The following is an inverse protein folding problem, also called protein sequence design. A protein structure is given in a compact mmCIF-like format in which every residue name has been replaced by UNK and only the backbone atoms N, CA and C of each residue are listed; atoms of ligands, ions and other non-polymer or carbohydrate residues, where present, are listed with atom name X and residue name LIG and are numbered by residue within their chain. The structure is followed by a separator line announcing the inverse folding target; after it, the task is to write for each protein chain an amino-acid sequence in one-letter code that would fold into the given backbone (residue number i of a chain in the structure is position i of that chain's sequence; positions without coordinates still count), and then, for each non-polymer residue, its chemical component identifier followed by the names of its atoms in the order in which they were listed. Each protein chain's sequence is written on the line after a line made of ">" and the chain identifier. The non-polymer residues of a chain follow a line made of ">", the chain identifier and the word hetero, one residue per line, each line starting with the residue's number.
data_IF_973136482173
#
_entry.id   IF_973136482173
#
_cell.length_a   1.000
_cell.length_b   1.000
_cell.length_c   1.000
_cell.angle_alpha   90.00
_cell.angle_beta   90.00
_cell.angle_gamma   90.00
#
_symmetry.space_group_name_H-M   'P 1'
#
loop_
_entity.id
_entity.type
_entity.pdbx_description
1 polymer ?
#
# COMPACT_ATOMS: atom_id res chain seq x y z
N UNK A 1 -20.07 31.53 22.21
CA UNK A 1 -18.83 32.11 21.25
C UNK A 1 -19.11 31.02 20.40
N UNK A 2 -18.05 31.34 19.29
CA UNK A 2 -18.89 30.77 17.71
C UNK A 2 -18.46 29.14 17.76
N UNK A 3 -19.24 28.47 16.93
CA UNK A 3 -19.10 26.93 15.91
C UNK A 3 -17.62 26.81 15.44
N UNK A 4 -17.45 25.25 15.65
CA UNK A 4 -16.19 25.11 14.45
C UNK A 4 -17.18 23.44 14.22
N UNK A 5 -18.23 23.41 13.44
CA UNK A 5 -18.57 22.50 12.50
C UNK A 5 -17.64 22.03 11.57
N UNK A 6 -16.83 20.76 11.95
CA UNK A 6 -15.94 19.95 10.86
C UNK A 6 -16.80 19.63 10.17
N UNK A 7 -17.27 19.67 8.92
CA UNK A 7 -18.12 18.57 8.09
C UNK A 7 -17.24 17.56 7.11
N UNK A 8 -17.36 16.89 7.77
CA UNK A 8 -16.92 15.21 7.12
C UNK A 8 -17.67 14.84 5.78
N UNK A 9 -17.29 15.48 4.61
CA UNK A 9 -17.69 15.63 3.60
C UNK A 9 -17.62 13.87 3.50
N UNK A 10 -19.06 12.90 3.23
CA UNK A 10 -18.47 11.86 3.07
C UNK A 10 -19.12 12.27 1.46
N UNK A 11 -18.49 12.30 0.60
CA UNK A 11 -18.12 11.33 -0.54
C UNK A 11 -18.20 10.00 -0.62
N UNK A 12 -19.57 9.18 -0.88
CA UNK A 12 -19.70 8.41 -1.37
C UNK A 12 -19.30 8.26 -2.87
N UNK A 13 -18.18 7.63 -3.14
CA UNK A 13 -17.49 7.09 -4.26
C UNK A 13 -15.87 6.68 -3.50
N UNK A 14 -15.18 6.16 -3.74
CA UNK A 14 -14.04 5.01 -3.22
C UNK A 14 -12.77 5.87 -3.42
N UNK A 15 -12.34 6.58 -2.22
CA UNK A 15 -11.26 6.91 -2.11
C UNK A 15 -10.33 6.85 -1.11
N UNK A 16 -9.45 5.78 -1.85
CA UNK A 16 -9.08 5.23 -0.26
C UNK A 16 -7.28 6.13 0.11
N UNK A 17 -8.01 7.11 1.10
CA UNK A 17 -7.24 8.04 1.55
C UNK A 17 -6.96 6.90 3.26
N UNK A 18 -5.81 6.65 2.86
CA UNK A 18 -4.89 6.30 4.08
C UNK A 18 -4.99 7.34 5.02
N UNK A 19 -5.43 7.30 6.06
CA UNK A 19 -5.82 7.83 7.27
C UNK A 19 -4.83 7.70 8.11
N UNK A 20 -3.20 8.75 8.00
CA UNK A 20 -2.05 8.76 8.99
C UNK A 20 -2.41 9.52 10.24
N UNK A 21 -2.20 8.77 11.10
CA UNK A 21 -2.15 9.13 12.70
C UNK A 21 -1.12 9.05 13.06
N UNK A 22 -0.34 9.91 13.44
CA UNK A 22 1.07 10.18 14.32
C UNK A 22 1.04 10.23 15.78
N UNK A 23 0.86 9.31 16.29
CA UNK A 23 1.21 9.10 17.61
C UNK A 23 1.48 7.97 18.20
N UNK A 24 1.60 7.31 19.70
CA UNK A 24 1.82 5.64 19.78
C UNK A 24 1.30 5.00 19.48
N UNK A 25 0.28 5.30 18.68
CA UNK A 25 -0.18 3.86 17.70
C UNK A 25 -0.24 4.22 16.17
N UNK A 26 1.00 4.16 16.20
CA UNK A 26 1.64 4.54 14.55
C UNK A 26 1.55 2.90 14.32
N UNK A 27 0.96 2.39 12.84
CA UNK A 27 0.90 1.06 12.55
C UNK A 27 2.08 0.79 11.67
N UNK A 28 2.60 1.77 11.45
CA UNK A 28 4.38 1.09 10.48
C UNK A 28 4.72 0.64 12.17
N UNK A 29 5.08 1.04 12.84
CA UNK A 29 6.03 1.13 14.02
C UNK A 29 5.81 -0.61 14.55
N UNK A 30 4.28 -0.30 14.68
CA UNK A 30 3.57 -1.54 15.21
C UNK A 30 4.33 -3.12 14.98
N UNK A 31 3.82 -2.75 13.02
CA UNK A 31 4.21 -3.93 12.26
C UNK A 31 6.05 -4.30 12.39
N UNK A 32 6.53 -3.14 12.59
CA UNK A 32 8.17 -3.80 12.40
C UNK A 32 8.67 -4.00 13.50
N UNK A 33 8.00 -3.78 14.95
CA UNK A 33 8.27 -4.19 16.28
C UNK A 33 7.79 -5.25 16.41
N UNK A 34 7.26 -5.65 15.76
CA UNK A 34 6.66 -7.21 15.74
C UNK A 34 7.44 -8.43 15.88
N UNK A 35 7.33 -9.27 17.13
CA UNK A 35 8.76 -10.13 16.95
C UNK A 35 8.68 -11.27 16.41
N UNK A 36 7.68 -11.46 15.35
CA UNK A 36 7.14 -12.35 14.02
C UNK A 36 7.40 -11.58 12.69
N UNK A 37 7.83 -10.27 12.99
CA UNK A 37 8.44 -9.80 11.10
C UNK A 37 9.21 -10.28 10.56
N UNK A 38 9.10 -10.39 9.20
CA UNK A 38 9.72 -11.02 8.34
C UNK A 38 10.14 -10.04 7.17
N UNK A 39 11.27 -9.74 6.85
CA UNK A 39 11.32 -9.26 5.78
C UNK A 39 11.93 -9.47 4.33
N UNK A 40 11.01 -8.76 3.27
CA UNK A 40 11.81 -9.57 1.78
C UNK A 40 11.96 -7.83 1.06
N UNK A 41 12.66 -8.05 0.25
CA UNK A 41 13.28 -6.95 -0.72
C UNK A 41 13.26 -7.60 -2.14
N UNK A 42 12.21 -7.18 -3.46
CA UNK A 42 12.33 -7.09 -4.59
C UNK A 42 12.56 -6.18 -5.29
N UNK A 43 12.68 -6.22 -6.48
CA UNK A 43 13.36 -5.17 -7.48
C UNK A 43 12.17 -4.43 -7.81
N UNK A 44 11.92 -3.50 -8.02
CA UNK A 44 10.79 -2.37 -9.06
C UNK A 44 11.40 -2.01 -10.51
N UNK A 45 10.69 -2.88 -11.38
CA UNK A 45 10.62 -2.70 -13.01
C UNK A 45 10.37 -1.48 -12.98
N UNK A 46 11.53 -0.45 -13.58
CA UNK A 46 11.75 1.14 -14.09
C UNK A 46 13.47 1.38 -12.67
N UNK A 47 13.24 0.98 -11.90
CA UNK A 47 14.33 1.11 -11.37
C UNK A 47 14.13 1.22 -9.38
N UNK A 48 14.89 1.01 -8.38
CA UNK A 48 14.80 1.38 -7.08
C UNK A 48 14.36 -0.41 -6.92
N UNK A 49 14.00 -0.16 -5.45
CA UNK A 49 13.65 -1.93 -4.78
C UNK A 49 12.00 -1.43 -3.81
N UNK A 50 11.57 -2.91 -3.80
CA UNK A 50 10.49 -2.25 -2.69
C UNK A 50 10.66 -3.47 -1.62
N UNK A 51 10.69 -2.91 -0.33
CA UNK A 51 10.80 -4.04 1.09
C UNK A 51 9.89 -3.88 1.62
N UNK A 52 9.50 -5.47 1.80
CA UNK A 52 8.10 -5.71 2.44
C UNK A 52 8.54 -6.41 3.54
N UNK A 53 8.04 -5.51 4.84
CA UNK A 53 7.97 -6.02 6.41
C UNK A 53 6.84 -6.77 6.68
N UNK A 54 6.47 -8.05 6.87
CA UNK A 54 5.04 -8.97 7.64
C UNK A 54 5.30 -9.07 8.69
N UNK A 55 4.16 -8.75 9.45
CA UNK A 55 4.09 -9.90 10.56
C UNK A 55 2.39 -10.29 10.51
N UNK A 56 2.21 -12.09 10.58
CA UNK A 56 1.32 -12.33 10.79
C UNK A 56 0.35 -12.14 12.06
N UNK A 57 1.44 -11.89 13.30
CA UNK A 57 0.55 -11.39 14.38
C UNK A 57 0.02 -10.58 14.42
N UNK A 58 -0.13 -9.44 13.81
CA UNK A 58 -0.16 -7.82 13.29
C UNK A 58 -1.41 -7.68 12.26
N UNK A 59 -1.38 -9.35 11.35
CA UNK A 59 -1.88 -9.51 9.88
C UNK A 59 -1.89 -8.19 9.04
N UNK A 60 -0.65 -7.57 8.70
CA UNK A 60 -0.27 -6.42 8.22
C UNK A 60 1.64 -6.36 7.92
N UNK A 61 1.33 -6.00 6.90
CA UNK A 61 2.24 -5.92 5.88
C UNK A 61 3.16 -4.13 5.62
N UNK A 62 4.19 -3.85 6.08
CA UNK A 62 4.71 -2.70 5.88
C UNK A 62 5.15 -2.86 4.81
N UNK A 63 5.48 -1.30 3.50
CA UNK A 63 6.00 -1.32 2.26
C UNK A 63 6.53 0.15 2.59
N UNK A 64 8.20 -0.23 1.77
CA UNK A 64 9.26 0.50 1.52
C UNK A 64 9.29 0.44 0.38
N UNK A 65 9.38 1.99 -0.54
CA UNK A 65 9.71 2.10 -1.90
C UNK A 65 11.38 3.18 -1.54
N UNK A 66 12.33 2.16 -2.35
CA UNK A 66 13.52 3.00 -2.11
C UNK A 66 14.39 3.28 -3.50
N UNK A 67 14.33 4.27 -4.08
CA UNK A 67 15.20 4.74 -5.56
C UNK A 67 14.31 4.75 -6.34
N UNK A 68 13.02 4.21 -6.52
CA UNK A 68 12.02 3.96 -6.82
C UNK A 68 11.30 5.30 -7.75
N UNK A 69 11.87 5.02 -9.37
CA UNK A 69 11.39 6.38 -9.79
C UNK A 69 9.87 6.99 -9.32
N UNK A 70 9.37 8.45 -9.92
CA UNK A 70 8.26 8.92 -9.85
C UNK A 70 7.64 8.81 -11.01
N UNK A 71 6.12 7.65 -10.98
CA UNK A 71 5.82 7.43 -11.53
C UNK A 71 5.11 8.16 -13.10
N UNK A 72 5.25 8.00 -14.56
CA UNK A 72 5.40 8.67 -15.59
C UNK A 72 4.10 9.72 -15.82
N UNK A 73 4.13 11.20 -16.14
CA UNK A 73 2.60 11.78 -16.00
C UNK A 73 1.60 11.23 -16.27
N UNK A 74 0.85 11.76 -15.69
CA UNK A 74 -0.73 11.21 -15.37
C UNK A 74 -0.39 9.82 -15.21
N UNK A 75 0.33 9.10 -14.41
CA UNK A 75 0.75 8.00 -13.88
C UNK A 75 0.53 8.23 -11.87
N UNK A 76 -0.08 6.69 -11.79
CA UNK A 76 0.53 7.04 -9.70
C UNK A 76 0.71 4.99 -9.91
N UNK A 77 1.29 4.28 -9.00
CA UNK A 77 1.14 3.53 -8.61
C UNK A 77 0.44 3.32 -8.27
N UNK A 78 -0.10 1.79 -7.95
CA UNK A 78 -0.93 1.45 -7.01
C UNK A 78 -0.63 -0.39 -6.52
N UNK A 79 -1.43 -0.02 -4.99
CA UNK A 79 -0.65 -1.30 -4.40
C UNK A 79 -2.16 -2.69 -4.31
N UNK A 80 -2.16 -3.81 -3.92
CA UNK A 80 -2.75 -4.73 -4.64
C UNK A 80 -2.25 -5.99 -3.67
N UNK A 81 -4.04 -6.40 -3.40
CA UNK A 81 -3.71 -7.55 -2.67
C UNK A 81 -4.07 -8.95 -3.35
N UNK A 82 -3.71 -9.20 -3.54
CA UNK A 82 -3.46 -10.92 -4.66
C UNK A 82 -4.43 -11.50 -3.75
N UNK A 83 -5.80 -11.97 -3.70
CA UNK A 83 -6.07 -13.08 -2.56
C UNK A 83 -5.92 -14.80 -3.47
N UNK A 84 -5.89 -15.69 -1.63
CA UNK A 84 -5.52 -16.64 -2.20
C UNK A 84 -6.41 -17.82 -3.09
N UNK A 85 -7.31 -17.45 -2.46
CA UNK A 85 -8.71 -18.16 -3.51
C UNK A 85 -9.14 -17.61 -4.77
N UNK A 86 -8.37 -16.91 -5.47
CA UNK A 86 -8.28 -16.72 -6.72
C UNK A 86 -9.10 -15.41 -6.78
N UNK A 87 -9.99 -14.82 -6.03
CA UNK A 87 -10.95 -13.37 -6.51
C UNK A 87 -10.09 -12.70 -6.56
N UNK A 88 -10.75 -11.44 -7.22
CA UNK A 88 -10.42 -10.09 -7.84
C UNK A 88 -8.98 -9.65 -7.05
N UNK A 89 -8.17 -9.19 -7.64
CA UNK A 89 -7.38 -8.23 -6.58
C UNK A 89 -8.10 -6.94 -5.89
N UNK A 90 -7.54 -6.77 -4.64
CA UNK A 90 -7.98 -6.00 -3.94
C UNK A 90 -7.35 -4.44 -4.09
N UNK A 91 -7.46 -3.41 -4.43
CA UNK A 91 -6.86 -2.31 -4.35
C UNK A 91 -6.76 -1.89 -2.53
N UNK A 92 -5.65 -1.40 -2.64
CA UNK A 92 -4.74 -1.15 -0.91
C UNK A 92 -4.12 0.84 -1.29
N UNK A 93 -4.50 1.26 -2.31
CA UNK A 93 -4.41 2.50 -2.24
C UNK A 93 -3.11 2.94 -3.25
N UNK A 94 -3.50 4.62 -3.85
CA UNK A 94 -2.35 4.42 -4.45
C UNK A 94 -0.85 5.49 -4.13
N UNK A 95 -0.11 5.19 -4.90
CA UNK A 95 1.04 5.89 -4.47
C UNK A 95 1.64 7.18 -5.69
N UNK A 96 1.65 8.29 -5.21
CA UNK A 96 2.58 9.36 -6.22
C UNK A 96 3.76 9.68 -5.92
N UNK A 97 4.51 10.31 -6.21
CA UNK A 97 6.29 10.69 -6.46
C UNK A 97 6.10 11.06 -4.68
N UNK A 98 4.98 11.76 -3.85
CA UNK A 98 5.53 12.29 -2.67
C UNK A 98 4.75 11.26 -1.67
N UNK A 99 4.28 10.28 -2.27
CA UNK A 99 3.74 8.65 -1.28
C UNK A 99 5.27 7.78 -1.41
N UNK A 100 5.76 7.98 -2.48
CA UNK A 100 6.90 7.12 -2.59
C UNK A 100 7.63 7.22 -1.42
N UNK A 101 8.16 8.10 -0.82
CA UNK A 101 9.25 8.28 -0.11
C UNK A 101 8.38 8.15 1.39
N UNK A 102 7.31 7.48 1.89
CA UNK A 102 6.82 7.38 3.12
C UNK A 102 6.73 5.56 2.72
N UNK A 103 6.67 4.63 4.29
CA UNK A 103 6.34 3.96 4.26
C UNK A 103 4.70 3.35 4.45
N UNK A 104 4.20 2.38 3.49
CA UNK A 104 2.76 2.24 3.26
C UNK A 104 2.23 0.53 4.53
N UNK A 105 1.47 0.97 4.72
CA UNK A 105 0.73 -0.28 5.81
C UNK A 105 -0.53 -0.93 4.81
N UNK A 106 -0.82 -2.04 4.67
CA UNK A 106 -1.63 -2.65 4.53
C UNK A 106 -2.03 -3.51 5.51
N UNK A 107 -2.83 -4.01 6.14
CA UNK A 107 -4.11 -4.31 7.37
C UNK A 107 -4.48 -6.16 6.39
N UNK A 108 -5.33 -6.90 6.64
CA UNK A 108 -5.93 -7.90 6.42
C UNK A 108 -5.15 -8.82 5.08
N UNK A 109 -4.14 -8.77 5.61
CA UNK A 109 -3.12 -9.53 4.59
C UNK A 109 -3.24 -11.65 4.04
N UNK A 110 -4.15 -11.96 5.94
CA UNK A 110 -4.10 -13.37 5.91
C UNK A 110 -4.72 -13.68 5.10
N UNK A 111 -5.99 -13.20 4.33
CA UNK A 111 -6.23 -13.56 3.16
C UNK A 111 -5.69 -13.75 1.54
N UNK A 112 -4.66 -13.26 1.57
CA UNK A 112 -3.88 -12.88 0.76
C UNK A 112 -2.74 -13.76 0.27
N UNK A 113 -2.21 -13.76 -0.89
CA UNK A 113 -1.24 -14.73 -1.26
C UNK A 113 -0.22 -13.92 -1.27
N UNK A 114 -0.31 -12.67 -2.20
CA UNK A 114 0.87 -11.59 -2.18
C UNK A 114 0.58 -10.63 -2.17
N UNK A 115 1.50 -9.40 -2.31
CA UNK A 115 1.44 -7.75 -2.60
C UNK A 115 1.71 -8.03 -4.46
N UNK A 116 1.11 -7.42 -5.04
CA UNK A 116 1.45 -6.51 -6.29
C UNK A 116 1.59 -4.80 -6.48
N UNK A 117 2.19 -4.32 -7.54
CA UNK A 117 2.26 -2.94 -7.50
C UNK A 117 2.29 -2.92 -9.04
N UNK A 118 1.53 -1.77 -9.64
CA UNK A 118 1.19 -1.53 -10.74
C UNK A 118 1.20 -0.37 -11.17
N UNK A 119 1.43 0.28 -12.77
CA UNK A 119 1.86 1.61 -12.68
C UNK A 119 0.33 2.09 -13.80
N UNK A 120 -0.78 2.70 -12.70
CA UNK A 120 -2.09 3.24 -13.44
C UNK A 120 -2.46 4.37 -13.57
N UNK A 121 -3.28 4.62 -14.36
CA UNK A 121 -3.54 6.09 -14.41
C UNK A 121 -4.00 6.65 -13.20
N UNK A 122 -4.14 8.38 -13.31
CA UNK A 122 -4.33 8.95 -12.18
C UNK A 122 -5.79 8.28 -11.72
N UNK A 123 -6.11 8.39 -10.77
CA UNK A 123 -7.33 7.95 -10.46
C UNK A 123 -7.42 6.65 -9.65
N UNK A 124 -6.25 5.62 -10.56
CA UNK A 124 -6.41 4.05 -10.12
C UNK A 124 -7.09 3.15 -10.99
N UNK A 125 -6.85 1.78 -11.45
CA UNK A 125 -7.70 1.40 -11.89
C UNK A 125 -8.82 0.42 -11.16
N UNK A 126 -9.60 -0.64 -11.65
CA UNK A 126 -10.41 -1.19 -10.62
C UNK A 126 -10.15 -3.16 -10.50
N UNK A 127 -8.78 -3.26 -11.47
CA UNK A 127 -8.25 -4.06 -11.75
C UNK A 127 -6.78 -4.17 -11.77
N UNK A 128 -5.75 -4.74 -11.36
CA UNK A 128 -4.51 -4.11 -11.87
C UNK A 128 -4.54 -4.15 -13.49
N UNK A 129 -3.21 -3.30 -13.88
CA UNK A 129 -3.24 -3.49 -15.39
C UNK A 129 -1.78 -4.23 -15.46
N UNK A 130 -1.20 -5.24 -16.23
CA UNK A 130 -0.34 -6.07 -16.47
C UNK A 130 0.95 -5.31 -17.62
N UNK A 131 2.00 -5.47 -17.41
CA UNK A 131 2.86 -6.30 -16.49
C UNK A 131 2.98 -5.85 -15.26
N UNK A 132 2.57 -6.20 -13.80
CA UNK A 132 3.86 -5.63 -12.66
C UNK A 132 5.08 -5.14 -12.32
N UNK A 133 4.61 -4.25 -11.62
CA UNK A 133 6.51 -3.34 -11.73
C UNK A 133 6.87 -4.65 -10.73
N UNK A 134 6.67 -4.24 -9.26
CA UNK A 134 6.86 -5.45 -8.57
C UNK A 134 6.11 -6.71 -8.09
N UNK A 135 6.06 -7.60 -7.05
CA UNK A 135 5.75 -8.34 -6.76
C UNK A 135 5.55 -9.26 -5.24
N UNK A 136 5.13 -9.58 -4.53
CA UNK A 136 6.18 -10.14 -3.32
C UNK A 136 4.91 -11.35 -2.84
N UNK A 137 5.34 -12.47 -2.33
CA UNK A 137 4.59 -13.13 -1.43
C UNK A 137 4.49 -12.65 0.13
N UNK A 138 3.28 -13.15 0.58
CA UNK A 138 2.98 -13.17 1.68
C UNK A 138 3.42 -14.40 2.84
N UNK A 139 3.78 -15.06 2.25
CA UNK A 139 4.26 -16.56 3.18
C UNK A 139 5.10 -16.48 3.74
#
# INVERSE_FOLDING_TARGET
>A
MAAAAAAAVIALGGVGVGVYVAGQNDPVNQVLQAGDVRQATVDVNGGGTATVSISSSKNAVVVRMNGVPAPPAGKVYQMWLIPKDGSDPVSQGLMDAQALSHPAVVSGISSAASIGITVEPVGGSKKPTLPTVAAAPLT
#
